data_IF_503228498032
#
_entry.id   IF_503228498032
#
_cell.length_a   1.000
_cell.length_b   1.000
_cell.length_c   1.000
_cell.angle_alpha   90.00
_cell.angle_beta   90.00
_cell.angle_gamma   90.00
#
_symmetry.space_group_name_H-M   'P 1'
#
loop_
_entity.id
_entity.type
_entity.pdbx_description
1 polymer ?
#
# COMPACT_ATOMS: atom_id res chain seq x y z
N UNK A 1 7.30 -28.52 -3.67
CA UNK A 1 9.05 -27.75 -3.87
C UNK A 1 9.11 -26.92 -5.19
N UNK A 2 8.10 -26.88 -6.13
CA UNK A 2 8.03 -26.01 -7.52
C UNK A 2 7.34 -24.94 -6.47
N UNK A 3 6.31 -24.69 -6.44
CA UNK A 3 5.99 -23.56 -5.58
C UNK A 3 7.27 -22.43 -4.54
N UNK A 4 8.30 -23.43 -4.10
CA UNK A 4 8.90 -22.30 -2.68
C UNK A 4 10.19 -22.09 -4.22
N UNK A 5 10.36 -23.01 -4.91
CA UNK A 5 11.57 -22.72 -6.07
C UNK A 5 11.06 -21.67 -7.11
N UNK A 6 9.78 -21.49 -7.41
CA UNK A 6 9.23 -20.10 -8.06
C UNK A 6 9.00 -18.64 -7.36
N UNK A 7 8.50 -19.02 -5.80
CA UNK A 7 8.73 -17.39 -4.83
C UNK A 7 10.19 -17.15 -4.87
N UNK A 8 11.42 -17.90 -4.47
CA UNK A 8 12.01 -17.34 -4.27
C UNK A 8 12.95 -16.90 -5.51
N UNK A 9 12.82 -17.33 -6.57
CA UNK A 9 13.00 -16.87 -7.94
C UNK A 9 12.42 -15.30 -8.29
N UNK A 10 11.74 -15.10 -8.20
CA UNK A 10 10.71 -14.07 -8.62
C UNK A 10 11.26 -13.00 -7.44
N UNK A 11 11.25 -13.24 -5.90
CA UNK A 11 11.83 -12.40 -4.89
C UNK A 11 13.71 -12.38 -5.11
N UNK A 12 14.20 -13.30 -5.99
CA UNK A 12 15.66 -12.79 -6.43
C UNK A 12 15.29 -12.08 -7.63
N UNK A 13 14.78 -12.12 -8.24
CA UNK A 13 14.56 -11.13 -9.85
C UNK A 13 13.90 -9.45 -9.14
N UNK A 14 13.25 -9.45 -8.66
CA UNK A 14 12.53 -8.34 -7.65
C UNK A 14 13.91 -7.58 -7.40
N UNK A 15 14.65 -8.16 -6.87
CA UNK A 15 16.00 -7.27 -6.12
C UNK A 15 17.22 -6.97 -7.36
N UNK A 16 16.84 -7.26 -8.40
CA UNK A 16 17.88 -7.12 -9.48
C UNK A 16 17.73 -5.99 -10.52
N UNK A 17 18.29 -5.25 -10.26
CA UNK A 17 18.42 -3.88 -10.56
C UNK A 17 18.52 -3.75 -12.22
N UNK A 18 19.12 -4.73 -12.76
CA UNK A 18 20.17 -5.06 -13.82
C UNK A 18 19.23 -5.17 -15.05
N UNK A 19 18.16 -6.15 -14.56
CA UNK A 19 17.04 -6.87 -15.75
C UNK A 19 16.13 -5.78 -16.20
N UNK A 20 15.66 -4.56 -14.79
CA UNK A 20 14.84 -3.62 -14.51
C UNK A 20 14.87 -2.96 -16.34
N UNK A 21 16.13 -2.51 -17.06
CA UNK A 21 16.13 -1.57 -18.55
C UNK A 21 15.65 -2.26 -19.27
N UNK A 22 16.05 -3.66 -19.78
CA UNK A 22 15.17 -4.22 -20.67
C UNK A 22 13.75 -4.68 -20.63
N UNK A 23 13.42 -4.85 -19.37
CA UNK A 23 12.08 -5.54 -19.30
C UNK A 23 11.14 -4.35 -19.47
N UNK A 24 11.70 -2.69 -18.73
CA UNK A 24 10.56 -1.85 -18.20
C UNK A 24 10.39 -0.99 -20.53
N UNK A 25 10.78 -1.61 -21.04
CA UNK A 25 10.60 -1.49 -22.03
C UNK A 25 8.80 -2.51 -23.43
N UNK A 26 8.83 -3.32 -22.74
CA UNK A 26 8.38 -4.39 -23.36
C UNK A 26 7.45 -4.98 -22.33
N UNK A 27 7.17 -4.88 -20.94
CA UNK A 27 6.83 -5.52 -19.67
C UNK A 27 5.21 -5.25 -19.67
N UNK A 28 4.87 -3.73 -20.06
CA UNK A 28 3.45 -3.17 -20.19
C UNK A 28 3.10 -3.84 -20.61
N UNK A 29 3.50 -4.18 -21.85
CA UNK A 29 2.30 -4.78 -23.17
C UNK A 29 2.30 -6.28 -22.84
N UNK A 30 3.35 -6.91 -21.49
CA UNK A 30 3.09 -8.06 -21.36
C UNK A 30 2.54 -8.54 -20.05
N UNK A 31 1.40 -7.78 -19.77
CA UNK A 31 0.88 -7.90 -18.71
C UNK A 31 1.09 -7.31 -17.02
N UNK A 32 2.00 -6.11 -17.00
CA UNK A 32 2.18 -5.65 -16.05
C UNK A 32 0.77 -4.63 -16.21
N UNK A 33 0.33 -4.14 -16.90
CA UNK A 33 -1.13 -2.91 -16.94
C UNK A 33 -1.99 -3.70 -16.11
N UNK A 34 -1.92 -5.43 -15.86
CA UNK A 34 -3.09 -5.81 -14.79
C UNK A 34 -2.98 -5.56 -13.05
N UNK A 35 -1.43 -4.93 -12.87
CA UNK A 35 -1.34 -4.38 -11.43
C UNK A 35 -0.39 -3.41 -11.71
N UNK A 36 -0.99 -2.66 -12.23
CA UNK A 36 0.20 -1.32 -12.47
C UNK A 36 -0.71 -0.57 -13.45
N UNK A 37 -1.09 0.78 -12.94
CA UNK A 37 -1.68 1.80 -13.65
C UNK A 37 -1.28 2.65 -14.71
N UNK A 38 -0.29 2.55 -15.34
CA UNK A 38 0.33 2.97 -15.98
C UNK A 38 2.19 3.47 -15.31
N UNK A 39 2.58 4.75 -15.91
CA UNK A 39 4.00 5.24 -15.67
C UNK A 39 4.28 6.37 -16.06
N UNK A 40 2.90 7.48 -16.20
CA UNK A 40 2.77 8.67 -16.10
C UNK A 40 1.52 9.22 -14.97
N UNK A 41 1.66 10.59 -14.85
CA UNK A 41 0.56 10.63 -14.26
C UNK A 41 -0.95 10.83 -14.64
N UNK A 42 -1.35 11.01 -15.66
CA UNK A 42 -2.53 11.15 -16.64
C UNK A 42 -2.80 9.89 -17.12
N UNK A 43 -1.75 9.03 -17.08
CA UNK A 43 -2.22 7.29 -17.18
C UNK A 43 -3.02 6.67 -16.06
N UNK A 44 -2.24 7.24 -15.14
CA UNK A 44 -2.95 6.52 -13.48
C UNK A 44 -4.06 7.63 -13.21
N UNK A 45 -4.36 9.03 -13.56
CA UNK A 45 -5.33 9.52 -13.60
C UNK A 45 -6.53 9.23 -14.11
N UNK A 46 -6.49 9.08 -15.49
CA UNK A 46 -7.59 7.52 -15.92
C UNK A 46 -7.58 6.51 -15.65
N UNK A 47 -7.22 5.78 -14.68
CA UNK A 47 -7.62 4.52 -14.05
C UNK A 47 -8.47 5.09 -12.89
N UNK A 48 -7.80 5.69 -11.94
CA UNK A 48 -8.40 6.61 -10.94
C UNK A 48 -9.92 6.54 -10.79
N UNK A 49 -9.77 7.27 -12.29
CA UNK A 49 -11.34 8.27 -12.52
C UNK A 49 -12.26 6.74 -13.05
N UNK A 50 -11.67 5.95 -13.79
CA UNK A 50 -12.93 4.52 -14.14
C UNK A 50 -13.04 3.78 -12.21
N UNK A 51 -12.29 3.34 -11.58
CA UNK A 51 -12.32 2.89 -10.58
C UNK A 51 -13.32 3.90 -9.44
N UNK A 52 -13.17 4.80 -9.67
CA UNK A 52 -13.74 6.24 -8.99
C UNK A 52 -15.91 6.30 -9.63
N UNK A 53 -15.81 5.84 -10.67
CA UNK A 53 -16.81 5.82 -11.57
C UNK A 53 -17.80 4.37 -10.98
N UNK A 54 -16.60 3.46 -10.48
CA UNK A 54 -17.58 2.26 -10.52
C UNK A 54 -17.88 2.19 -9.05
N UNK A 55 -17.72 3.19 -8.15
CA UNK A 55 -17.68 3.52 -6.66
C UNK A 55 -16.86 3.30 -5.76
N UNK A 56 -15.77 3.02 -6.39
CA UNK A 56 -14.15 2.46 -5.48
C UNK A 56 -13.33 3.41 -5.24
N UNK A 57 -13.03 3.92 -3.90
CA UNK A 57 -12.17 4.86 -4.14
C UNK A 57 -10.52 4.57 -4.17
N UNK A 58 -9.81 5.45 -3.76
CA UNK A 58 -8.56 5.29 -4.41
C UNK A 58 -7.52 5.45 -3.15
N UNK A 59 -5.90 5.05 -3.48
CA UNK A 59 -4.61 5.15 -2.58
C UNK A 59 -3.46 5.23 -3.76
N UNK A 60 -3.01 6.03 -3.98
CA UNK A 60 -1.96 5.99 -5.20
C UNK A 60 -1.01 6.00 -4.76
N UNK A 61 0.30 5.02 -5.46
CA UNK A 61 1.73 4.75 -4.82
C UNK A 61 2.30 5.19 -6.30
N UNK A 62 3.30 6.44 -5.79
CA UNK A 62 4.52 6.46 -7.22
C UNK A 62 5.18 5.34 -6.59
N UNK A 63 6.09 4.49 -7.51
CA UNK A 63 6.62 3.21 -7.37
C UNK A 63 7.84 4.16 -7.81
N UNK A 64 8.90 3.80 -6.16
CA UNK A 64 10.23 3.95 -6.06
C UNK A 64 10.34 3.44 -4.71
N UNK A 65 11.81 2.64 -4.46
CA UNK A 65 12.01 2.74 -3.07
C UNK A 65 13.25 2.63 -3.05
N UNK A 66 14.08 2.97 -1.77
CA UNK A 66 15.56 2.35 -1.35
C UNK A 66 16.28 3.65 -2.71
N UNK A 67 15.78 4.79 -2.47
CA UNK A 67 16.81 6.10 -3.18
C UNK A 67 18.02 5.98 -2.36
N UNK A 68 19.30 6.73 -2.76
CA UNK A 68 20.27 6.58 -2.25
C UNK A 68 20.65 7.99 -2.48
N UNK A 69 19.86 8.66 -3.50
CA UNK A 69 20.49 10.24 -4.16
C UNK A 69 19.85 11.14 -3.33
N UNK A 70 20.09 11.93 -2.57
CA UNK A 70 19.25 13.30 -2.99
C UNK A 70 18.53 13.76 -3.65
N UNK A 71 19.08 14.07 -5.51
CA UNK A 71 18.56 14.20 -6.49
C UNK A 71 17.33 13.82 -6.47
N UNK A 72 17.17 12.11 -6.38
CA UNK A 72 16.61 10.75 -6.79
C UNK A 72 14.86 11.55 -5.84
N UNK A 73 15.75 11.47 -4.07
CA UNK A 73 14.57 11.74 -3.73
C UNK A 73 13.58 13.50 -3.69
N UNK A 74 14.19 14.32 -4.05
CA UNK A 74 13.35 15.75 -4.71
C UNK A 74 12.85 15.06 -5.76
N UNK A 75 13.38 14.40 -6.61
CA UNK A 75 12.63 14.40 -7.70
C UNK A 75 11.37 13.21 -7.51
N UNK A 76 11.20 12.45 -6.68
CA UNK A 76 9.68 11.64 -5.84
C UNK A 76 9.25 12.37 -4.80
N UNK A 77 10.27 13.42 -3.98
CA UNK A 77 9.09 14.71 -3.38
C UNK A 77 8.19 15.06 -4.59
N UNK A 78 8.51 15.63 -5.49
CA UNK A 78 8.11 16.56 -6.43
C UNK A 78 7.32 15.57 -7.30
N UNK A 79 7.35 14.78 -7.76
CA UNK A 79 6.50 14.04 -8.45
C UNK A 79 4.74 13.17 -7.48
N UNK A 80 5.13 13.27 -6.09
CA UNK A 80 4.40 13.09 -4.82
C UNK A 80 3.37 14.79 -4.96
N UNK A 81 4.07 15.59 -5.07
CA UNK A 81 3.48 17.00 -5.39
C UNK A 81 2.55 17.45 -6.37
N UNK A 82 3.10 16.61 -7.16
CA UNK A 82 2.28 16.70 -8.89
C UNK A 82 0.87 16.12 -8.70
N UNK A 83 1.05 14.68 -8.15
CA UNK A 83 0.11 13.84 -8.03
C UNK A 83 -0.94 14.11 -7.12
N UNK A 84 -1.03 14.70 -6.29
CA UNK A 84 -1.99 15.97 -5.21
C UNK A 84 -2.35 16.84 -5.94
N UNK A 85 -1.92 17.52 -7.03
CA UNK A 85 -2.27 18.63 -7.47
C UNK A 85 -3.19 17.94 -8.65
N UNK A 86 -2.89 16.54 -9.21
CA UNK A 86 -3.55 16.17 -10.46
C UNK A 86 -4.86 15.38 -9.95
N UNK A 87 -4.57 14.79 -8.51
CA UNK A 87 -6.36 14.52 -7.57
C UNK A 87 -6.98 15.75 -7.98
N UNK A 88 -6.55 16.56 -7.05
CA UNK A 88 -7.23 17.43 -6.73
C UNK A 88 -8.22 18.00 -8.34
N UNK A 89 -7.38 18.30 -8.93
CA UNK A 89 -7.55 19.16 -10.14
C UNK A 89 -9.11 18.18 -11.07
N UNK A 90 -8.35 16.67 -10.99
CA UNK A 90 -9.51 16.05 -11.50
C UNK A 90 -10.60 15.50 -10.54
N UNK A 91 -10.72 15.84 -9.30
CA UNK A 91 -11.79 15.74 -8.52
C UNK A 91 -11.62 14.32 -8.33
N UNK A 92 -10.24 13.59 -8.04
CA UNK A 92 -10.75 11.81 -7.67
C UNK A 92 -10.73 11.66 -6.54
N UNK A 93 -11.70 11.31 -6.05
CA UNK A 93 -11.59 9.93 -4.44
C UNK A 93 -10.24 9.16 -4.29
N UNK A 94 -8.85 9.75 -4.22
CA UNK A 94 -8.26 9.45 -3.14
C UNK A 94 -7.37 9.91 -2.55
N UNK A 95 -6.46 8.71 -1.98
CA UNK A 95 -5.16 9.16 -1.16
C UNK A 95 -4.26 8.98 -1.60
N UNK A 96 -3.33 9.32 -1.13
CA UNK A 96 -1.96 9.37 -1.89
C UNK A 96 -0.76 8.21 -0.92
N UNK A 97 -0.47 7.05 -1.20
CA UNK A 97 0.77 6.24 -0.34
C UNK A 97 2.21 6.90 -0.31
N UNK A 98 2.80 6.89 0.65
CA UNK A 98 3.93 7.04 0.62
C UNK A 98 5.31 6.02 1.08
N UNK A 99 6.25 5.87 0.43
CA UNK A 99 7.35 5.32 0.99
C UNK A 99 8.22 5.64 1.34
N UNK A 100 8.59 5.98 2.68
CA UNK A 100 9.95 7.01 3.11
C UNK A 100 11.04 7.03 2.93
N UNK A 101 11.36 5.53 2.19
CA UNK A 101 12.98 5.44 1.52
C UNK A 101 13.38 6.27 0.04
N UNK A 102 11.90 6.83 -0.26
CA UNK A 102 11.63 6.93 -1.61
C UNK A 102 12.15 8.57 -1.14
N UNK A 103 11.85 9.43 0.16
CA UNK A 103 12.06 10.54 0.48
C UNK A 103 13.67 10.94 1.16
N UNK A 104 14.37 9.84 0.94
CA UNK A 104 15.64 9.89 1.85
C UNK A 104 15.76 9.63 3.22
N UNK A 105 14.91 8.37 3.42
CA UNK A 105 14.51 8.14 5.34
C UNK A 105 16.27 7.46 5.25
N UNK A 106 16.55 6.74 4.60
CA UNK A 106 17.79 6.20 4.94
C UNK A 106 19.13 7.40 4.62
N UNK A 107 19.53 8.22 3.77
CA UNK A 107 20.23 8.56 3.62
C UNK A 107 20.42 10.14 5.11
N UNK A 108 19.34 10.35 5.37
CA UNK A 108 19.35 11.69 6.25
C UNK A 108 17.72 11.45 6.52
N UNK A 109 17.75 11.59 8.30
CA UNK A 109 15.67 11.43 8.67
C UNK A 109 15.52 12.56 8.71
N UNK A 110 16.25 14.01 8.69
CA UNK A 110 15.67 15.51 9.12
C UNK A 110 15.40 16.25 7.71
N UNK A 111 16.24 15.76 6.28
CA UNK A 111 15.87 15.84 5.40
C UNK A 111 14.76 15.23 4.48
N UNK A 112 14.41 13.40 5.04
CA UNK A 112 13.63 12.48 4.36
C UNK A 112 11.86 13.51 5.40
N UNK A 113 12.56 14.42 6.26
CA UNK A 113 11.13 15.04 7.06
C UNK A 113 10.87 15.99 6.61
N UNK A 114 11.92 17.03 6.02
CA UNK A 114 11.61 18.05 5.34
C UNK A 114 10.66 18.12 3.83
N UNK A 115 11.51 17.43 2.97
CA UNK A 115 10.39 16.60 1.88
C UNK A 115 9.08 16.31 2.23
N UNK A 116 9.23 15.22 3.32
CA UNK A 116 7.59 14.96 4.19
C UNK A 116 6.55 16.57 4.23
N UNK A 117 7.66 17.56 4.81
CA UNK A 117 6.76 18.79 5.14
C UNK A 117 6.28 19.06 3.95
N UNK A 118 7.23 19.35 2.99
CA UNK A 118 6.93 20.16 1.32
C UNK A 118 5.40 19.11 1.28
N UNK A 119 5.32 18.20 1.03
CA UNK A 119 4.37 17.16 0.19
C UNK A 119 3.26 17.50 1.24
N UNK A 120 3.28 17.77 2.41
CA UNK A 120 2.18 17.91 3.44
C UNK A 120 1.50 19.05 3.34
N UNK A 121 2.39 20.11 2.72
CA UNK A 121 2.02 21.81 2.96
C UNK A 121 0.87 21.64 1.23
N UNK A 122 0.88 20.30 0.07
CA UNK A 122 0.43 20.82 -0.74
C UNK A 122 -0.82 19.81 -0.59
N UNK A 123 -0.62 18.69 0.18
CA UNK A 123 -1.38 18.19 0.82
C UNK A 123 -3.09 18.72 1.50
N UNK A 124 -2.27 19.48 2.49
CA UNK A 124 -3.12 20.17 3.40
C UNK A 124 -4.30 21.13 2.79
N UNK A 125 -3.87 22.16 1.27
CA UNK A 125 -4.33 22.48 0.29
C UNK A 125 -5.46 22.00 -0.61
N UNK A 126 -5.59 20.82 -0.91
CA UNK A 126 -6.14 19.86 -1.61
C UNK A 126 -7.13 19.36 -0.47
N UNK A 127 -6.60 19.49 0.72
CA UNK A 127 -7.77 18.08 1.33
C UNK A 127 -7.24 16.59 1.62
N UNK A 128 -6.44 16.49 1.01
CA UNK A 128 -5.56 15.06 0.50
C UNK A 128 -5.01 14.30 1.86
N UNK A 129 -5.51 13.10 1.82
CA UNK A 129 -5.01 12.14 3.03
C UNK A 129 -3.54 11.67 2.64
N UNK A 130 -2.42 11.86 2.81
CA UNK A 130 -1.46 10.81 3.12
C UNK A 130 -1.13 9.77 4.32
N UNK A 131 -1.13 8.64 3.48
CA UNK A 131 -0.62 7.30 3.98
C UNK A 131 0.87 6.97 4.11
N UNK A 132 1.44 6.87 5.22
CA UNK A 132 3.15 6.52 5.31
C UNK A 132 2.65 5.20 5.33
N UNK A 133 3.02 4.14 4.38
CA UNK A 133 3.48 2.96 4.17
C UNK A 133 4.43 2.29 5.15
N UNK A 134 4.63 1.30 5.60
CA UNK A 134 5.12 0.78 6.46
C UNK A 134 6.19 -0.18 5.52
N UNK A 135 7.34 -0.31 5.99
CA UNK A 135 8.41 -0.74 5.05
C UNK A 135 9.34 -2.04 6.12
N UNK A 136 10.35 -2.37 5.70
CA UNK A 136 11.01 -3.41 6.94
C UNK A 136 10.95 -3.00 8.09
N UNK A 137 11.69 -3.75 8.77
CA UNK A 137 11.43 -3.34 10.32
C UNK A 137 12.76 -2.60 11.37
N UNK A 138 13.79 -2.67 10.02
CA UNK A 138 14.58 -1.75 10.65
C UNK A 138 14.20 -0.19 9.67
N UNK A 139 13.26 0.04 9.44
CA UNK A 139 12.45 1.68 8.68
C UNK A 139 11.37 1.85 10.21
N UNK A 140 10.86 0.96 10.26
CA UNK A 140 9.80 1.23 11.63
C UNK A 140 9.77 2.10 12.36
N UNK A 141 10.90 2.32 13.95
CA UNK A 141 10.60 3.06 14.34
C UNK A 141 11.10 4.59 13.81
N UNK A 142 11.61 4.51 12.53
CA UNK A 142 12.10 5.80 12.34
C UNK A 142 11.07 6.57 11.09
N UNK A 143 9.96 5.94 10.75
CA UNK A 143 8.28 5.50 10.17
C UNK A 143 7.44 6.66 11.26
N UNK A 144 7.44 6.11 12.52
CA UNK A 144 6.39 6.27 13.44
C UNK A 144 7.10 7.39 14.31
N UNK A 145 8.44 8.17 13.76
CA UNK A 145 8.85 9.22 14.20
C UNK A 145 8.33 10.04 13.18
N UNK A 146 8.87 10.28 11.84
CA UNK A 146 8.15 11.06 10.88
C UNK A 146 6.83 11.39 11.10
N UNK A 147 5.84 10.06 11.43
CA UNK A 147 4.47 10.19 11.61
C UNK A 147 4.37 11.07 12.72
N UNK A 148 4.78 11.02 13.83
CA UNK A 148 4.92 11.94 14.64
C UNK A 148 4.66 13.57 14.75
N UNK A 149 6.02 13.91 13.95
CA UNK A 149 6.28 14.72 13.72
C UNK A 149 5.32 15.73 13.09
N UNK A 150 4.74 14.82 11.63
CA UNK A 150 3.62 15.29 10.84
C UNK A 150 2.71 15.93 11.15
N UNK A 151 1.94 14.81 12.49
CA UNK A 151 0.60 14.77 13.03
C UNK A 151 0.55 16.07 13.31
N UNK A 152 2.13 16.68 14.00
CA UNK A 152 1.91 18.37 14.86
C UNK A 152 1.19 19.28 14.14
N UNK A 153 0.80 19.42 12.87
CA UNK A 153 0.76 20.55 11.77
C UNK A 153 -0.30 19.43 11.12
N UNK A 154 -0.44 18.44 10.90
CA UNK A 154 -1.67 17.82 9.99
C UNK A 154 -2.28 16.40 10.19
N UNK A 155 -3.46 16.25 10.38
CA UNK A 155 -4.25 16.07 11.05
C UNK A 155 -4.84 14.33 9.96
N UNK A 156 -4.60 14.88 9.14
CA UNK A 156 -5.05 13.99 7.92
C UNK A 156 -3.67 12.97 7.03
N UNK A 157 -2.89 12.51 7.83
CA UNK A 157 -1.85 11.48 7.87
C UNK A 157 -2.03 10.11 8.73
N UNK A 158 -1.80 9.00 8.10
CA UNK A 158 -1.65 8.02 9.04
C UNK A 158 -0.83 7.12 8.40
N UNK A 159 -0.64 5.77 9.38
CA UNK A 159 0.50 5.01 8.79
C UNK A 159 -0.11 3.48 8.58
N UNK A 160 1.00 2.73 8.53
CA UNK A 160 0.42 1.23 8.03
C UNK A 160 1.27 0.40 9.30
N UNK A 161 0.32 -0.33 10.16
CA UNK A 161 0.90 -1.62 11.32
C UNK A 161 1.01 -2.52 10.78
N UNK A 162 2.03 -3.51 11.14
CA UNK A 162 1.86 -4.62 10.18
C UNK A 162 1.70 -5.81 11.53
N UNK A 163 0.84 -6.75 11.17
CA UNK A 163 0.40 -8.05 12.37
C UNK A 163 1.78 -8.89 12.66
N UNK A 164 2.32 -9.26 11.71
CA UNK A 164 3.27 -9.93 12.11
C UNK A 164 4.03 -9.81 13.12
N UNK A 165 4.59 -8.22 13.15
CA UNK A 165 5.12 -7.87 14.39
C UNK A 165 4.82 -8.20 15.65
N UNK A 166 5.68 -8.56 16.89
CA UNK A 166 5.24 -9.05 18.33
C UNK A 166 4.86 -7.47 18.58
N UNK A 167 5.27 -6.34 18.70
CA UNK A 167 4.97 -5.07 18.98
C UNK A 167 4.18 -4.54 18.54
N UNK A 168 2.88 -5.05 17.42
CA UNK A 168 2.23 -4.77 16.73
C UNK A 168 1.10 -3.90 17.87
N UNK A 169 0.68 -4.95 18.87
CA UNK A 169 -0.50 -4.88 19.68
C UNK A 169 -0.61 -3.61 20.07
N UNK A 170 1.27 -3.62 21.20
CA UNK A 170 1.05 -1.73 21.66
C UNK A 170 1.30 -0.90 20.79
N UNK A 171 1.42 -1.07 19.64
CA UNK A 171 1.61 0.38 18.40
C UNK A 171 0.63 0.79 18.34
N UNK A 172 -0.43 -0.06 18.18
CA UNK A 172 -2.22 -0.37 17.88
C UNK A 172 -2.66 0.61 18.87
N UNK A 173 -2.63 0.33 20.61
CA UNK A 173 -2.98 0.98 21.37
C UNK A 173 -2.57 2.00 21.33
N UNK A 174 -1.31 2.61 21.19
CA UNK A 174 -0.25 4.05 21.64
C UNK A 174 -1.09 5.19 20.11
N UNK A 175 -1.16 3.96 19.48
CA UNK A 175 -1.80 4.91 17.83
C UNK A 175 -3.26 5.15 17.81
N UNK A 176 -4.15 4.90 18.72
CA UNK A 176 -5.92 5.29 19.23
C UNK A 176 -5.97 6.29 18.88
N UNK A 177 -6.82 6.85 17.73
CA UNK A 177 -7.24 8.21 17.25
C UNK A 177 -6.44 8.45 16.23
N UNK A 178 -5.29 7.51 15.57
CA UNK A 178 -4.58 7.65 14.25
C UNK A 178 -5.73 7.15 13.26
N UNK A 179 -5.64 7.24 12.10
CA UNK A 179 -5.62 6.53 11.16
C UNK A 179 -4.79 5.77 10.90
N UNK A 180 -5.01 4.48 10.54
CA UNK A 180 -4.04 3.16 10.59
C UNK A 180 -4.80 2.20 9.68
N UNK A 181 -3.83 1.82 8.18
CA UNK A 181 -3.90 0.71 7.93
C UNK A 181 -3.27 -0.29 8.14
N UNK A 182 -4.10 -1.52 8.67
CA UNK A 182 -3.82 -2.87 9.18
C UNK A 182 -3.28 -3.77 7.86
N UNK A 183 -2.32 -4.49 8.22
CA UNK A 183 -1.74 -5.55 6.79
C UNK A 183 -1.23 -6.63 8.02
N UNK A 184 -1.02 -7.49 7.13
CA UNK A 184 -0.46 -8.90 7.90
C UNK A 184 1.21 -8.97 7.99
N UNK A 185 2.16 -8.31 6.90
CA UNK A 185 3.19 -7.92 7.23
C UNK A 185 3.74 -8.42 5.41
N UNK A 186 4.87 -7.75 4.80
CA UNK A 186 5.35 -8.34 3.25
C UNK A 186 6.54 -8.41 3.39
N UNK A 187 7.60 -8.37 3.94
CA UNK A 187 8.85 -8.71 4.50
C UNK A 187 9.47 -9.88 4.95
N UNK A 188 10.20 -10.20 4.72
CA UNK A 188 11.15 -10.72 5.62
C UNK A 188 11.39 -11.06 7.00
N UNK A 189 11.30 -10.62 7.83
CA UNK A 189 11.36 -10.41 9.40
C UNK A 189 12.54 -11.67 9.82
N UNK A 190 13.12 -11.34 10.99
CA UNK A 190 13.82 -12.27 11.70
C UNK A 190 13.21 -12.52 12.70
N UNK A 191 12.83 -14.25 13.57
CA UNK A 191 11.83 -14.56 14.32
C UNK A 191 11.64 -14.02 15.73
N UNK A 192 13.16 -13.35 16.41
CA UNK A 192 12.98 -12.64 17.25
C UNK A 192 11.93 -11.08 17.20
N UNK A 193 12.06 -10.51 15.85
CA UNK A 193 11.27 -9.32 15.91
C UNK A 193 9.72 -9.53 15.01
N UNK A 194 9.33 -10.60 14.61
CA UNK A 194 8.20 -11.35 13.98
C UNK A 194 7.90 -12.46 13.90
N UNK A 195 6.20 -12.56 13.95
CA UNK A 195 5.77 -13.97 14.01
C UNK A 195 5.89 -14.83 12.92
N UNK A 196 5.99 -16.17 12.70
CA UNK A 196 6.67 -16.96 11.21
C UNK A 196 5.06 -17.85 10.75
N UNK A 197 4.66 -18.08 11.67
CA UNK A 197 3.61 -18.98 11.78
C UNK A 197 2.31 -18.32 11.29
N UNK A 198 1.87 -18.73 9.82
CA UNK A 198 0.55 -17.73 9.04
C UNK A 198 -0.58 -17.87 10.15
N UNK A 199 -1.26 -18.99 11.08
CA UNK A 199 -2.18 -19.32 11.55
C UNK A 199 -1.55 -17.70 12.97
N UNK A 200 -1.20 -18.10 13.22
CA UNK A 200 -0.96 -16.60 14.34
C UNK A 200 -1.12 -15.36 13.75
N UNK A 201 -0.13 -15.33 12.27
CA UNK A 201 -0.22 -14.06 12.34
C UNK A 201 -1.67 -13.89 11.64
N UNK A 202 -2.04 -14.61 10.59
CA UNK A 202 -3.82 -14.13 10.60
C UNK A 202 -4.63 -14.13 11.99
N UNK A 203 -4.35 -14.82 12.94
CA UNK A 203 -5.13 -14.55 14.39
C UNK A 203 -4.42 -13.35 14.87
N UNK A 204 -3.53 -13.18 15.27
CA UNK A 204 -2.96 -11.52 15.30
C UNK A 204 -3.37 -10.45 14.39
N UNK A 205 -3.07 -10.54 13.33
CA UNK A 205 -4.44 -9.72 12.57
C UNK A 205 -5.71 -9.58 12.89
N UNK A 206 -6.22 -10.31 13.06
CA UNK A 206 -7.88 -10.26 13.37
C UNK A 206 -7.94 -9.34 14.90
N UNK A 207 -6.89 -9.84 15.70
CA UNK A 207 -7.04 -8.90 17.19
C UNK A 207 -6.69 -7.97 17.22
N UNK A 208 -5.57 -7.28 16.35
CA UNK A 208 -5.29 -6.14 15.99
C UNK A 208 -6.73 -5.23 15.25
N UNK A 209 -7.41 -5.62 14.51
CA UNK A 209 -8.41 -4.95 13.73
C UNK A 209 -9.46 -4.99 14.88
N UNK A 210 -9.57 -5.86 15.39
CA UNK A 210 -11.09 -5.58 16.76
C UNK A 210 -10.34 -4.61 17.68
N UNK A 211 -9.06 -4.69 18.36
CA UNK A 211 -8.20 -3.50 19.08
C UNK A 211 -8.52 -1.94 18.92
N UNK A 212 -8.24 -2.00 17.17
CA UNK A 212 -8.28 -0.43 16.60
C UNK A 212 -10.18 0.10 16.33
N UNK A 213 -10.99 -1.01 16.15
CA UNK A 213 -11.88 -0.50 15.90
C UNK A 213 -12.74 -0.28 17.10
N UNK A 214 -12.36 -0.70 18.11
CA UNK A 214 -13.61 -0.70 19.47
C UNK A 214 -12.80 0.08 20.65
N UNK A 215 -11.61 1.02 19.32
CA UNK A 215 -11.07 2.58 19.92
C UNK A 215 -11.74 3.25 19.51
N UNK A 216 -12.57 3.24 18.64
CA UNK A 216 -13.42 4.37 18.02
C UNK A 216 -12.73 4.91 16.63
N UNK A 217 -11.30 4.43 16.47
CA UNK A 217 -10.07 4.82 15.03
C UNK A 217 -10.87 4.67 13.86
N UNK A 218 -10.63 5.41 12.82
CA UNK A 218 -10.36 5.22 11.91
C UNK A 218 -9.50 4.07 11.30
N UNK A 219 -10.29 2.84 10.74
CA UNK A 219 -9.47 1.34 10.32
C UNK A 219 -9.80 1.13 9.07
N UNK A 220 -8.66 0.90 8.17
CA UNK A 220 -8.18 0.76 7.02
C UNK A 220 -7.90 -0.96 6.72
N UNK A 221 -8.24 -1.56 6.89
CA UNK A 221 -8.34 -2.87 6.90
C UNK A 221 -8.11 -3.91 5.47
N UNK A 222 -6.77 -3.99 5.49
CA UNK A 222 -5.97 -4.26 3.74
C UNK A 222 -5.69 -5.72 4.09
N UNK A 223 -6.62 -5.93 3.10
CA UNK A 223 -6.83 -7.86 3.00
C UNK A 223 -7.62 -8.10 1.28
N UNK A 224 -7.13 -9.36 1.27
CA UNK A 224 -7.91 -9.80 -0.07
C UNK A 224 -8.70 -11.65 0.29
N UNK A 225 -8.05 -11.04 1.65
CA UNK A 225 -8.76 -12.84 1.91
C UNK A 225 -10.34 -12.64 2.75
N UNK A 226 -11.07 -13.43 1.95
CA UNK A 226 -12.84 -13.26 2.47
C UNK A 226 -12.73 -13.94 3.81
N UNK A 227 -12.40 -14.45 4.43
CA UNK A 227 -12.56 -15.26 5.40
C UNK A 227 -11.88 -14.20 6.68
N UNK A 228 -11.35 -13.41 6.33
CA UNK A 228 -11.08 -12.09 7.38
C UNK A 228 -12.08 -11.12 7.60
N UNK A 229 -12.31 -10.60 6.06
CA UNK A 229 -13.38 -9.54 5.93
C UNK A 229 -15.04 -10.04 6.53
N UNK A 230 -15.35 -11.44 6.15
CA UNK A 230 -16.34 -11.98 6.52
C UNK A 230 -16.20 -11.63 8.12
N UNK A 231 -15.41 -12.02 9.02
CA UNK A 231 -15.45 -11.88 10.20
C UNK A 231 -15.14 -10.48 10.64
N UNK A 232 -14.60 -9.59 9.93
CA UNK A 232 -14.75 -8.12 10.63
C UNK A 232 -16.07 -7.64 10.31
N UNK A 233 -16.92 -7.86 9.37
CA UNK A 233 -18.24 -7.56 8.54
C UNK A 233 -19.38 -8.09 10.35
N UNK A 234 -18.95 -9.65 10.72
CA UNK A 234 -19.97 -10.11 11.72
C UNK A 234 -19.23 -9.15 13.27
N UNK A 235 -17.97 -9.19 13.09
CA UNK A 235 -17.98 -8.29 14.62
C UNK A 235 -18.26 -6.96 14.43
N UNK A 236 -18.13 -6.61 13.57
CA UNK A 236 -18.57 -4.95 13.01
C UNK A 236 -20.12 -4.81 13.83
N UNK A 237 -20.80 -5.48 12.79
CA UNK A 237 -21.83 -5.73 13.75
C UNK A 237 -22.79 -5.94 14.65
N UNK A 238 -22.01 -7.00 15.15
CA UNK A 238 -22.16 -7.27 16.66
C UNK A 238 -21.97 -5.99 18.16
N UNK A 239 -20.90 -5.25 17.44
CA UNK A 239 -20.78 -4.22 18.29
C UNK A 239 -21.12 -3.09 17.56
N UNK A 240 -21.84 -3.04 16.60
CA UNK A 240 -22.51 -1.72 16.25
C UNK A 240 -21.50 -0.89 16.00
N UNK A 241 -20.58 -0.96 15.07
CA UNK A 241 -19.16 -0.33 14.70
C UNK A 241 -20.13 -0.16 12.92
N UNK A 242 -19.86 1.61 13.03
CA UNK A 242 -20.50 1.78 11.34
C UNK A 242 -19.20 1.40 10.56
N UNK A 243 -19.88 1.32 9.37
CA UNK A 243 -19.48 1.23 8.31
C UNK A 243 -18.24 2.50 7.69
N UNK A 244 -18.97 3.67 8.26
CA UNK A 244 -18.10 4.61 7.94
C UNK A 244 -16.85 4.71 9.18
N UNK A 245 -16.89 4.29 9.82
CA UNK A 245 -15.50 3.77 10.91
C UNK A 245 -14.25 3.09 9.89
N UNK A 246 -15.00 2.75 8.91
CA UNK A 246 -13.74 1.27 8.73
C UNK A 246 -13.81 1.51 7.25
N UNK A 247 -12.80 0.58 6.03
CA UNK A 247 -12.80 0.69 4.78
C UNK A 247 -11.91 -0.93 5.01
N UNK A 248 -12.64 -1.73 3.51
CA UNK A 248 -11.57 -2.24 3.08
C UNK A 248 -10.66 -2.17 1.93
N UNK A 249 -9.06 -2.62 2.22
CA UNK A 249 -8.42 -2.13 1.32
C UNK A 249 -7.81 -3.41 0.32
N UNK A 250 -7.79 -3.45 -0.88
CA UNK A 250 -7.16 -4.19 -1.77
C UNK A 250 -6.38 -3.59 -2.85
N UNK A 251 -5.23 -4.21 -3.48
CA UNK A 251 -4.38 -4.06 -4.75
C UNK A 251 -5.35 -4.11 -5.58
N UNK A 252 -4.83 -2.61 -6.59
CA UNK A 252 -5.14 -2.92 -8.03
C UNK A 252 -4.54 -4.21 -8.53
N UNK A 253 -5.93 -4.61 -9.86
CA UNK A 253 -5.84 -6.12 -10.11
C UNK A 253 -6.44 -7.11 -9.51
N UNK A 254 -6.46 -6.92 -7.95
CA UNK A 254 -6.38 -8.02 -7.35
C UNK A 254 -8.33 -8.32 -7.06
N UNK A 255 -8.81 -9.58 -7.26
CA UNK A 255 -10.36 -9.44 -6.38
C UNK A 255 -11.50 -8.48 -6.85
N UNK A 256 -11.14 -8.18 -8.02
CA UNK A 256 -12.25 -7.01 -8.28
C UNK A 256 -13.83 -7.14 -8.44
N UNK A 257 -14.51 -7.83 -8.37
CA UNK A 257 -15.55 -8.78 -8.19
C UNK A 257 -15.81 -8.82 -6.50
N UNK A 258 -14.74 -8.94 -5.98
CA UNK A 258 -15.25 -8.88 -4.44
C UNK A 258 -15.17 -7.22 -3.87
N UNK A 259 -13.90 -6.24 -4.59
CA UNK A 259 -13.64 -5.28 -4.53
C UNK A 259 -14.87 -4.17 -4.93
N UNK A 260 -16.17 -4.86 -5.75
CA UNK A 260 -17.06 -4.24 -6.54
C UNK A 260 -18.11 -4.30 -5.86
N UNK A 261 -17.88 -5.94 -5.33
CA UNK A 261 -19.24 -6.20 -4.27
C UNK A 261 -19.24 -5.49 -2.74
N UNK A 262 -18.26 -4.79 -1.68
CA UNK A 262 -18.16 -4.54 -0.72
C UNK A 262 -18.56 -3.20 -1.17
N UNK A 263 -18.37 -2.39 -2.32
CA UNK A 263 -18.50 -1.48 -2.47
C UNK A 263 -20.21 -1.14 -2.32
N UNK A 264 -20.85 -2.15 -3.13
CA UNK A 264 -22.57 -2.00 -3.19
C UNK A 264 -22.84 -2.52 -1.94
N UNK A 265 -22.34 -3.50 -0.74
CA UNK A 265 -22.73 -3.58 -0.09
C UNK A 265 -22.98 -2.46 1.40
N UNK A 266 -22.60 -1.29 1.09
CA UNK A 266 -22.11 -0.21 1.63
C UNK A 266 -20.81 0.25 2.41
N UNK A 267 -19.87 -0.74 2.74
CA UNK A 267 -18.72 -0.42 2.67
C UNK A 267 -17.56 0.67 1.93
N UNK A 268 -16.90 1.36 2.66
CA UNK A 268 -16.20 2.04 1.76
C UNK A 268 -15.04 1.15 1.31
N UNK A 269 -14.77 0.88 -0.13
CA UNK A 269 -13.66 0.12 -0.47
C UNK A 269 -13.00 0.64 -1.22
N UNK A 270 -11.50 0.55 -0.95
CA UNK A 270 -10.36 1.45 -1.70
C UNK A 270 -9.29 0.62 -2.08
N UNK A 271 -9.37 0.97 -3.29
CA UNK A 271 -8.10 -0.03 -4.03
C UNK A 271 -6.85 0.81 -4.27
N UNK A 272 -5.69 0.34 -3.89
CA UNK A 272 -4.33 0.30 -4.34
C UNK A 272 -3.93 0.65 -5.61
N UNK A 273 -3.14 1.45 -5.78
CA UNK A 273 -3.07 1.60 -6.85
C UNK A 273 -2.08 2.32 -7.12
N UNK A 274 -0.77 1.30 -7.63
CA UNK A 274 0.48 1.19 -8.24
C UNK A 274 0.75 2.05 -9.66
N UNK A 275 2.02 3.23 -9.70
CA UNK A 275 1.98 3.81 -10.82
C UNK A 275 3.61 3.97 -11.10
N UNK A 276 4.16 4.29 -12.05
CA UNK A 276 5.48 4.61 -12.27
C UNK A 276 6.28 3.74 -13.26
N UNK A 277 7.62 4.45 -13.41
CA UNK A 277 8.32 3.64 -14.45
C UNK A 277 9.16 2.28 -13.47
N UNK A 278 9.60 2.57 -12.03
CA UNK A 278 9.84 1.47 -11.18
C UNK A 278 8.84 0.04 -10.94
N UNK A 279 8.28 -0.17 -11.86
CA UNK A 279 7.19 -1.32 -11.53
C UNK A 279 7.82 -2.38 -11.58
N UNK A 280 8.75 -2.74 -12.24
CA UNK A 280 9.52 -3.77 -12.51
C UNK A 280 9.46 -4.82 -10.85
N UNK A 281 10.05 -4.32 -9.78
CA UNK A 281 10.07 -4.96 -8.10
C UNK A 281 8.62 -5.46 -7.66
N UNK A 282 8.28 -4.43 -8.04
CA UNK A 282 6.76 -4.52 -7.62
C UNK A 282 5.90 -5.39 -8.12
N UNK A 283 5.81 -5.55 -9.72
CA UNK A 283 5.29 -6.76 -10.05
C UNK A 283 6.15 -7.97 -9.55
N UNK A 284 7.06 -8.38 -9.73
CA UNK A 284 7.69 -9.13 -9.25
C UNK A 284 7.58 -10.10 -8.08
N UNK A 285 7.42 -9.22 -7.12
CA UNK A 285 6.64 -9.52 -5.54
C UNK A 285 5.42 -9.74 -5.56
N UNK A 286 4.82 -9.47 -6.60
CA UNK A 286 3.49 -9.63 -6.86
C UNK A 286 2.91 -11.05 -7.05
N UNK A 287 3.60 -10.77 -8.11
CA UNK A 287 4.07 -12.69 -8.96
C UNK A 287 4.21 -13.84 -7.81
N UNK A 288 5.17 -13.30 -6.94
CA UNK A 288 5.81 -14.26 -5.74
C UNK A 288 4.69 -14.19 -4.92
N UNK A 289 3.64 -13.60 -4.87
CA UNK A 289 2.91 -14.12 -3.89
C UNK A 289 1.46 -14.99 -4.30
N UNK A 290 1.17 -15.17 -5.41
CA UNK A 290 0.88 -15.78 -6.13
C UNK A 290 1.40 -16.83 -7.25
N UNK A 291 1.62 -18.01 -6.99
CA UNK A 291 2.17 -18.81 -8.26
C UNK A 291 1.08 -19.12 -8.88
N UNK A 292 -0.05 -19.52 -8.72
CA UNK A 292 -1.30 -19.42 -9.43
C UNK A 292 -1.55 -18.49 -10.70
N UNK A 293 -1.20 -17.55 -10.59
CA UNK A 293 -1.45 -16.02 -11.15
C UNK A 293 0.16 -16.39 -12.17
N UNK A 294 1.03 -16.65 -12.20
CA UNK A 294 1.93 -17.17 -12.66
C UNK A 294 1.70 -18.04 -14.10
N UNK A 295 1.02 -18.89 -13.78
CA UNK A 295 0.08 -19.30 -15.31
C UNK A 295 -0.47 -18.54 -16.06
N UNK A 296 -1.31 -17.51 -15.59
CA UNK A 296 -1.98 -16.66 -16.45
C UNK A 296 -0.52 -15.51 -17.11
N UNK A 297 0.40 -14.79 -16.05
CA UNK A 297 0.84 -13.76 -16.29
C UNK A 297 2.02 -14.38 -17.58
N UNK A 298 2.30 -15.78 -17.57
CA UNK A 298 2.99 -16.34 -18.76
C UNK A 298 1.54 -17.30 -19.59
N UNK A 299 0.67 -17.27 -19.53
CA UNK A 299 -0.32 -17.15 -20.89
C UNK A 299 0.06 -16.26 -21.62
N UNK A 300 -0.30 -14.84 -20.65
CA UNK A 300 0.03 -13.98 -22.08
C UNK A 300 1.24 -14.07 -22.60
N UNK A 301 2.63 -14.39 -22.26
CA UNK A 301 3.81 -14.41 -22.85
C UNK A 301 3.14 -15.00 -24.03
N UNK A 302 2.78 -16.05 -24.13
CA UNK A 302 2.77 -17.35 -25.19
C UNK A 302 1.44 -16.74 -26.11
N UNK A 303 0.34 -16.30 -26.01
CA UNK A 303 -0.95 -16.32 -26.75
C UNK A 303 -0.52 -15.33 -27.95
N UNK A 304 0.38 -15.05 -28.16
CA UNK A 304 0.87 -14.05 -29.43
C UNK A 304 1.91 -14.77 -30.25
N UNK A 305 1.90 -15.92 -30.26
CA UNK A 305 2.76 -16.21 -31.48
C UNK A 305 1.97 -16.34 -32.28
#
# INVERSE_FOLDING_TARGET
>A
MLEKMSKKFFLSLSKNRLISSGAKKWGLKLGASQVVAGVTIDEVINVLTELNKEGLHCTVDHLGEYVQEREEAINSKDMCKKTIEAIAQHNISSHLSIKLTQLGLDIDRDFCLANMKEIVEVAKKHQIFIRLDMEDFARYEKTLYILEELRKDYDKIGTVIQAYLHRASEDVKSLAGVNLRLVKGAYKEAPNVAIQEKNKIDENYFELIKLHLLSGSYTAIASHDHQIIDKVKEFAKENKISNKQFEFQMLYGMRQELQKKLAKEGYTMRVYVPFGRDWYGYFMRRLAERPQNVKWAMKGLFSKS
#
